data_IF_839992254837
#
_entry.id   IF_839992254837
#
_cell.length_a   1.000
_cell.length_b   1.000
_cell.length_c   1.000
_cell.angle_alpha   90.00
_cell.angle_beta   90.00
_cell.angle_gamma   90.00
#
_symmetry.space_group_name_H-M   'P 1'
#
loop_
_entity.id
_entity.type
_entity.pdbx_description
1 polymer ?
#
# COMPACT_ATOMS: atom_id res chain seq x y z
N UNK A 1 4.26 -8.31 0.70
CA UNK A 1 3.36 -9.27 -0.33
C UNK A 1 2.48 -9.75 0.88
N UNK A 2 0.95 -9.16 0.68
CA UNK A 2 -0.42 -9.62 1.55
C UNK A 2 -0.73 -11.07 1.19
N UNK A 3 -0.89 -11.63 2.17
CA UNK A 3 -1.26 -13.34 2.30
C UNK A 3 -2.93 -13.57 2.52
N UNK A 4 -3.76 -12.33 3.12
CA UNK A 4 -4.64 -12.48 3.98
C UNK A 4 -5.59 -11.31 3.82
N UNK A 5 -6.93 -11.40 4.26
CA UNK A 5 -7.72 -10.63 4.41
C UNK A 5 -7.11 -9.52 5.33
N UNK A 6 -6.52 -9.48 6.38
CA UNK A 6 -5.94 -8.88 7.50
C UNK A 6 -5.10 -8.06 7.17
N UNK A 7 -4.14 -8.40 6.42
CA UNK A 7 -2.84 -7.90 6.01
C UNK A 7 -3.39 -6.89 4.21
N UNK A 8 -4.22 -7.23 3.78
CA UNK A 8 -5.05 -6.06 2.74
C UNK A 8 -5.57 -5.08 3.64
N UNK A 9 -6.41 -5.63 4.60
CA UNK A 9 -6.87 -3.85 5.48
C UNK A 9 -5.88 -3.63 5.97
N UNK A 10 -4.94 -3.96 6.86
CA UNK A 10 -3.91 -3.44 7.01
C UNK A 10 -3.16 -1.90 6.73
N UNK A 11 -2.63 -3.19 4.68
CA UNK A 11 -2.48 -2.48 4.20
C UNK A 11 -2.92 -1.06 3.49
N UNK A 12 -4.47 -1.52 3.29
CA UNK A 12 -5.20 -0.35 3.09
C UNK A 12 -5.15 0.74 3.98
N UNK A 13 -5.22 0.33 5.55
CA UNK A 13 -4.98 1.69 6.32
C UNK A 13 -4.05 2.13 6.31
N UNK A 14 -2.74 1.67 5.93
CA UNK A 14 -1.24 2.24 5.89
C UNK A 14 -1.88 3.47 4.93
N UNK A 15 -2.31 2.67 3.73
CA UNK A 15 -2.29 3.74 2.40
C UNK A 15 -2.50 5.08 2.60
N UNK A 16 -4.09 4.99 3.16
CA UNK A 16 -4.96 6.05 3.40
C UNK A 16 -4.24 6.54 4.85
N UNK A 17 -3.20 6.35 5.53
CA UNK A 17 -2.58 6.99 6.87
C UNK A 17 -1.64 8.26 5.84
N UNK A 18 -0.75 7.67 4.88
CA UNK A 18 0.13 8.25 4.32
C UNK A 18 -0.68 9.04 3.35
N UNK A 19 -1.83 8.98 2.85
CA UNK A 19 -2.32 9.74 1.69
C UNK A 19 -2.77 11.05 2.81
N UNK A 20 -3.24 10.60 3.95
CA UNK A 20 -3.84 12.20 4.92
C UNK A 20 -2.10 12.41 5.03
N UNK A 21 -1.37 12.58 5.75
CA UNK A 21 0.24 13.12 5.47
C UNK A 21 0.26 14.06 4.83
N UNK A 22 0.13 13.30 3.12
CA UNK A 22 0.54 14.38 2.39
C UNK A 22 -0.44 15.16 2.09
N UNK A 23 -1.36 14.98 2.46
CA UNK A 23 -2.49 16.15 2.05
C UNK A 23 -2.19 17.54 3.03
N UNK A 24 -2.04 16.69 4.51
CA UNK A 24 -1.12 17.74 5.47
C UNK A 24 -0.18 18.62 5.08
N UNK A 25 0.99 17.84 4.50
CA UNK A 25 1.79 18.81 4.27
C UNK A 25 1.87 19.75 3.16
N UNK A 26 0.82 19.00 1.92
CA UNK A 26 0.30 20.22 0.77
C UNK A 26 -0.07 21.51 1.55
N UNK A 27 -0.81 21.37 2.33
CA UNK A 27 -1.91 22.92 3.04
C UNK A 27 -0.93 23.40 4.11
N UNK A 28 0.60 22.95 4.02
CA UNK A 28 1.38 24.14 5.35
C UNK A 28 2.99 24.56 4.66
N UNK A 29 3.57 23.24 3.25
CA UNK A 29 4.64 23.51 2.88
C UNK A 29 4.27 24.50 1.71
N UNK A 30 5.27 25.74 1.54
CA UNK A 30 4.95 26.48 0.81
C UNK A 30 6.00 26.63 -0.40
N UNK A 31 6.93 26.13 -0.49
CA UNK A 31 8.12 25.85 -0.98
C UNK A 31 8.20 24.62 -2.38
N UNK A 32 7.70 24.49 -3.45
CA UNK A 32 7.69 23.63 -4.51
C UNK A 32 8.75 22.27 -4.29
N UNK A 33 9.70 22.68 -3.99
CA UNK A 33 11.06 21.80 -3.69
C UNK A 33 10.74 21.06 -2.25
N UNK A 34 10.85 21.85 -1.10
CA UNK A 34 10.50 21.43 0.00
C UNK A 34 9.15 20.27 -0.49
N UNK A 35 8.31 21.03 -0.52
CA UNK A 35 6.64 19.78 -0.92
C UNK A 35 7.60 18.64 -1.29
N UNK A 36 8.06 18.51 -2.74
CA UNK A 36 8.79 17.16 -3.17
C UNK A 36 9.40 16.34 -2.58
N UNK A 37 10.38 17.07 -2.03
CA UNK A 37 11.48 16.28 -1.01
C UNK A 37 10.44 15.58 0.29
N UNK A 38 9.54 16.53 0.63
CA UNK A 38 8.94 15.71 1.52
C UNK A 38 7.97 14.58 1.70
N UNK A 39 7.31 14.71 0.91
CA UNK A 39 6.53 13.98 0.01
C UNK A 39 6.76 12.41 -0.85
N UNK A 40 8.19 12.55 -1.37
CA UNK A 40 8.33 11.53 -2.41
C UNK A 40 8.46 10.24 -1.52
N UNK A 41 9.05 10.15 -0.05
CA UNK A 41 9.35 8.54 0.24
C UNK A 41 7.39 8.35 0.69
N UNK A 42 6.82 8.94 0.91
CA UNK A 42 5.14 8.79 0.90
C UNK A 42 4.87 7.88 -0.34
N UNK A 43 4.97 9.21 -1.48
CA UNK A 43 4.23 8.05 -2.87
C UNK A 43 5.02 7.64 -3.09
N UNK A 44 5.96 6.75 -3.52
CA UNK A 44 6.73 5.52 -3.36
C UNK A 44 6.44 4.65 -2.78
N UNK A 45 6.41 5.09 -1.55
CA UNK A 45 5.77 3.14 -0.10
C UNK A 45 3.97 3.22 -0.68
N UNK A 46 3.49 4.59 -1.64
CA UNK A 46 2.03 4.15 -1.86
C UNK A 46 2.41 3.88 -2.90
N UNK A 47 3.03 3.76 -3.59
CA UNK A 47 3.17 3.09 -5.22
C UNK A 47 3.37 1.33 -4.91
N UNK A 48 4.49 1.19 -3.89
CA UNK A 48 4.91 -0.12 -3.25
C UNK A 48 3.71 -0.81 -3.07
N UNK A 49 2.99 -0.05 -1.83
CA UNK A 49 1.64 -0.70 -1.12
C UNK A 49 0.41 -0.93 -2.34
N UNK A 50 0.35 -0.14 -3.24
CA UNK A 50 -0.87 -0.15 -4.17
C UNK A 50 -0.41 -1.44 -4.98
N UNK A 51 0.46 -1.65 -5.85
CA UNK A 51 1.22 -2.76 -6.36
C UNK A 51 0.78 -4.65 -5.71
N UNK A 52 1.27 -4.45 -4.23
CA UNK A 52 0.73 -5.44 -3.21
C UNK A 52 -0.55 -5.53 -3.37
N UNK A 53 -1.54 -4.94 -3.08
CA UNK A 53 -3.16 -4.60 -3.11
C UNK A 53 -3.32 -5.24 -4.73
N UNK A 54 -3.00 -4.70 -5.52
CA UNK A 54 -3.06 -5.40 -7.08
C UNK A 54 -2.84 -6.41 -7.44
N UNK A 55 -1.67 -6.98 -6.71
CA UNK A 55 -1.63 -8.52 -6.53
C UNK A 55 -2.38 -9.16 -6.24
N UNK A 56 -2.55 -9.01 -4.78
CA UNK A 56 -3.13 -9.70 -4.52
C UNK A 56 -5.09 -9.86 -4.56
N UNK A 57 -5.41 -8.52 -4.93
CA UNK A 57 -6.93 -8.57 -5.30
C UNK A 57 -7.39 -9.50 -6.84
N UNK A 58 -5.82 -9.60 -7.64
CA UNK A 58 -5.76 -10.18 -8.98
C UNK A 58 -6.23 -11.91 -8.89
N UNK A 59 -5.69 -12.46 -7.54
CA UNK A 59 -6.23 -13.41 -7.37
C UNK A 59 -7.26 -13.93 -6.62
N UNK A 60 -8.08 -14.91 -7.45
CA UNK A 60 -9.26 -15.45 -6.52
C UNK A 60 -8.71 -16.46 -5.49
N UNK A 61 -9.94 -16.00 -4.62
CA UNK A 61 -9.98 -16.76 -3.33
C UNK A 61 -10.09 -17.83 -3.16
N UNK A 62 -10.60 -18.92 -4.46
CA UNK A 62 -9.86 -20.45 -4.36
C UNK A 62 -8.84 -20.75 -4.91
N UNK A 63 -8.34 -19.62 -5.35
CA UNK A 63 -6.89 -20.16 -5.96
C UNK A 63 -5.36 -20.19 -4.89
N UNK A 64 -6.12 -19.39 -3.42
CA UNK A 64 -5.15 -19.09 -2.53
C UNK A 64 -4.99 -19.78 -1.89
N UNK A 65 -6.18 -20.93 -1.67
CA UNK A 65 -6.52 -22.26 -0.70
C UNK A 65 -5.58 -23.02 -1.17
N UNK A 66 -5.16 -23.29 -2.48
CA UNK A 66 -4.98 -24.59 -3.59
C UNK A 66 -3.30 -23.95 -3.08
N UNK A 67 -2.24 -23.03 -3.11
CA UNK A 67 -1.23 -22.17 -2.65
C UNK A 67 -0.67 -22.45 -1.30
N UNK A 68 -1.83 -22.24 -0.20
CA UNK A 68 -1.57 -22.67 0.97
C UNK A 68 -1.31 -24.20 1.00
N UNK A 69 -2.33 -25.16 0.59
CA UNK A 69 -1.94 -26.49 0.41
C UNK A 69 -0.67 -27.36 -0.13
N UNK A 70 -0.45 -26.10 -1.27
CA UNK A 70 0.84 -27.00 -2.07
C UNK A 70 2.01 -26.17 -1.04
N UNK A 71 1.90 -24.88 -0.42
CA UNK A 71 3.14 -24.69 0.59
C UNK A 71 3.52 -25.53 1.49
N UNK A 72 2.41 -26.35 1.90
CA UNK A 72 2.13 -27.32 3.16
C UNK A 72 2.53 -28.96 2.81
N UNK A 73 3.11 -28.87 1.77
CA UNK A 73 3.37 -30.17 1.63
C UNK A 73 4.89 -30.00 1.25
#
# INVERSE_FOLDING_TARGET
MIQNNQELEATLARIRHFQKQIEKIREVETNPQNYRLSVGGFLAEIDRMNLEVREYLSIHPSELVEQVAEASR
#
